data_IF_139111498709
#
_entry.id   IF_139111498709
#
_cell.length_a   1.000
_cell.length_b   1.000
_cell.length_c   1.000
_cell.angle_alpha   90.00
_cell.angle_beta   90.00
_cell.angle_gamma   90.00
#
_symmetry.space_group_name_H-M   'P 1'
#
loop_
_entity.id
_entity.type
_entity.pdbx_description
1 polymer ?
#
# COMPACT_ATOMS: atom_id res chain seq x y z
N UNK A 1 15.99 -13.17 -10.12
CA UNK A 1 14.85 -11.86 -9.40
C UNK A 1 15.29 -10.15 -9.69
N UNK A 2 13.89 -9.89 -10.53
CA UNK A 2 13.90 -8.71 -10.61
C UNK A 2 13.65 -7.80 -9.77
N UNK A 3 14.54 -6.38 -9.47
CA UNK A 3 14.22 -6.11 -8.10
C UNK A 3 13.16 -4.95 -8.10
N UNK A 4 12.27 -4.82 -7.70
CA UNK A 4 11.33 -4.08 -6.87
C UNK A 4 11.21 -2.68 -6.81
N UNK A 5 10.47 -2.18 -7.42
CA UNK A 5 11.00 -0.37 -7.29
C UNK A 5 9.14 0.53 -6.29
N UNK A 6 9.78 1.02 -5.76
CA UNK A 6 9.12 1.80 -5.06
C UNK A 6 8.19 2.68 -6.27
N UNK A 7 7.30 3.09 -6.15
CA UNK A 7 6.05 3.42 -7.30
C UNK A 7 5.72 4.88 -6.66
N UNK A 8 5.80 5.05 -5.40
CA UNK A 8 5.94 6.33 -4.93
C UNK A 8 6.58 7.82 -5.40
N UNK A 9 5.98 8.59 -5.79
CA UNK A 9 6.54 10.09 -6.19
C UNK A 9 7.91 10.44 -5.67
N UNK A 10 9.35 10.77 -6.61
CA UNK A 10 9.96 10.37 -6.06
C UNK A 10 11.07 9.82 -5.07
N UNK A 11 10.45 8.58 -4.85
CA UNK A 11 11.38 8.13 -4.30
C UNK A 11 12.42 6.79 -5.15
N UNK A 12 11.87 6.08 -6.42
CA UNK A 12 12.75 5.02 -6.82
C UNK A 12 13.24 4.24 -6.02
N UNK A 13 13.40 4.39 -4.67
CA UNK A 13 13.93 3.07 -4.10
C UNK A 13 13.75 1.88 -4.64
N UNK A 14 14.92 0.77 -4.73
CA UNK A 14 14.77 -0.83 -5.13
C UNK A 14 14.75 -1.74 -3.79
N UNK A 15 13.95 -2.65 -3.67
CA UNK A 15 13.79 -3.73 -2.54
C UNK A 15 14.18 -5.40 -3.89
N UNK A 16 14.32 -5.92 -2.45
CA UNK A 16 15.04 -7.29 -2.77
C UNK A 16 13.66 -8.75 -3.04
N UNK A 17 12.43 -8.07 -2.79
CA UNK A 17 11.12 -8.33 -3.17
C UNK A 17 9.95 -7.66 -2.70
N UNK A 18 8.82 -7.82 -2.51
CA UNK A 18 7.74 -7.30 -2.58
C UNK A 18 7.50 -6.48 -0.11
N UNK A 19 7.76 -7.89 0.11
CA UNK A 19 7.62 -7.60 1.28
C UNK A 19 8.46 -6.32 1.92
N UNK A 20 9.99 -6.30 1.75
CA UNK A 20 10.91 -4.97 2.00
C UNK A 20 9.63 -3.74 1.21
N UNK A 21 9.21 -4.04 -0.35
CA UNK A 21 8.51 -3.06 -0.88
C UNK A 21 7.42 -2.35 0.09
N UNK A 22 6.87 -3.16 0.56
CA UNK A 22 5.46 -2.88 1.61
C UNK A 22 6.10 -2.18 2.72
N UNK A 23 7.08 -2.92 3.64
CA UNK A 23 7.72 -2.11 4.49
C UNK A 23 8.30 -1.08 4.12
N UNK A 24 9.08 -0.62 3.42
CA UNK A 24 9.32 0.31 2.86
C UNK A 24 8.80 1.43 2.45
N UNK A 25 7.15 0.95 2.15
CA UNK A 25 6.38 2.33 1.74
C UNK A 25 5.46 2.76 3.08
N UNK A 26 5.60 1.75 4.39
CA UNK A 26 5.17 1.71 5.50
C UNK A 26 6.08 2.90 6.12
N UNK A 27 7.14 2.33 6.39
CA UNK A 27 7.62 3.17 7.34
C UNK A 27 8.65 4.67 6.77
N UNK A 28 8.84 4.47 5.62
CA UNK A 28 9.37 5.68 4.87
C UNK A 28 8.65 6.86 3.86
N UNK A 29 7.51 6.51 4.07
CA UNK A 29 6.39 7.47 3.39
C UNK A 29 5.64 8.03 4.63
N UNK A 30 5.27 9.05 4.08
CA UNK A 30 3.90 9.62 4.56
C UNK A 30 2.57 9.06 4.47
N UNK A 31 1.60 8.90 5.40
CA UNK A 31 0.45 7.81 5.17
C UNK A 31 -0.45 8.90 4.08
N UNK A 32 -1.52 7.84 3.58
CA UNK A 32 -1.95 8.78 2.57
C UNK A 32 -3.51 8.73 3.40
N UNK A 33 -4.67 9.98 2.90
CA UNK A 33 -5.88 10.07 3.37
C UNK A 33 -6.84 9.73 2.51
N UNK A 34 -7.42 8.70 2.29
CA UNK A 34 -8.51 8.30 1.49
C UNK A 34 -9.58 9.44 0.86
N UNK A 35 -9.27 9.67 -0.32
CA UNK A 35 -10.61 10.46 -0.58
C UNK A 35 -11.83 10.32 -0.48
N UNK A 36 -11.74 9.07 -0.55
CA UNK A 36 -13.45 8.58 -0.56
C UNK A 36 -14.08 8.50 0.95
N UNK A 37 -13.32 8.21 1.57
CA UNK A 37 -13.53 7.82 3.62
C UNK A 37 -13.05 8.65 4.18
N UNK A 38 -11.55 9.17 3.79
CA UNK A 38 -11.00 10.01 4.72
C UNK A 38 -10.28 9.38 5.90
N UNK A 39 -10.14 7.63 5.78
CA UNK A 39 -9.06 6.89 6.71
C UNK A 39 -7.74 7.21 5.94
N UNK A 40 -7.01 7.31 6.96
CA UNK A 40 -5.46 7.69 7.07
C UNK A 40 -4.95 6.30 7.05
N UNK A 41 -4.55 5.76 5.94
CA UNK A 41 -3.44 4.50 5.28
C UNK A 41 -1.90 4.35 5.19
N UNK A 42 -0.91 3.51 5.30
CA UNK A 42 0.49 3.66 4.17
C UNK A 42 0.03 4.01 3.08
N UNK A 43 0.87 5.00 2.30
CA UNK A 43 0.81 5.22 1.30
C UNK A 43 0.93 4.04 -0.26
N UNK A 44 1.14 4.10 -1.06
CA UNK A 44 1.84 3.19 -2.10
C UNK A 44 0.52 1.84 -1.99
N UNK A 45 1.38 0.55 -1.86
CA UNK A 45 0.06 -0.60 -2.02
C UNK A 45 -0.90 -0.37 -1.26
N UNK A 46 -0.81 -0.16 0.21
CA UNK A 46 -1.62 -0.18 1.11
C UNK A 46 -2.73 0.69 0.99
N UNK A 47 -2.51 1.76 0.32
CA UNK A 47 -3.69 2.78 -0.50
C UNK A 47 -4.21 2.63 -1.65
N UNK A 48 -3.56 1.48 -2.44
CA UNK A 48 -4.14 0.85 -3.53
C UNK A 48 -4.82 -0.13 -3.01
N UNK A 49 -4.79 -0.89 -1.86
CA UNK A 49 -5.42 -2.00 -1.59
C UNK A 49 -6.71 -1.22 -1.07
N UNK A 50 -6.72 -0.92 -0.31
CA UNK A 50 -7.91 0.11 0.53
C UNK A 50 -8.49 0.09 0.05
N UNK A 51 -8.38 0.96 -1.20
CA UNK A 51 -9.08 1.51 -2.44
C UNK A 51 -9.77 1.12 -3.07
N UNK A 52 -9.54 -0.47 -3.29
CA UNK A 52 -9.93 -1.32 -4.36
C UNK A 52 -10.93 -2.62 -3.35
N UNK A 53 -10.61 -2.74 -2.37
CA UNK A 53 -11.11 -3.77 -1.39
C UNK A 53 -12.60 -3.37 -0.83
N UNK A 54 -12.68 -1.64 -0.30
CA UNK A 54 -13.67 -0.51 0.70
C UNK A 54 -14.26 0.11 0.08
N UNK A 55 -13.67 0.24 -1.49
CA UNK A 55 -14.78 1.11 -1.99
C UNK A 55 -15.07 0.78 -3.90
N UNK A 56 -15.98 1.03 -4.35
CA UNK A 56 -16.14 0.89 -5.63
C UNK A 56 -15.63 1.42 -6.89
N UNK A 57 -15.09 1.01 -7.65
CA UNK A 57 -14.12 1.67 -9.03
C UNK A 57 -15.20 3.10 -9.10
N UNK A 58 -16.40 3.12 -8.63
CA UNK A 58 -17.16 4.31 -9.61
C UNK A 58 -16.88 5.92 -8.48
N UNK A 59 -16.59 4.69 -6.96
CA UNK A 59 -16.34 5.95 -5.92
C UNK A 59 -14.99 6.38 -6.21
N UNK A 60 -14.22 5.47 -6.32
CA UNK A 60 -12.75 5.76 -6.32
C UNK A 60 -12.45 6.67 -7.60
N UNK A 61 -12.35 7.01 -8.42
CA UNK A 61 -12.82 7.69 -10.47
C UNK A 61 -12.92 8.69 -9.96
N UNK A 62 -14.73 9.42 -8.65
CA UNK A 62 -15.07 10.21 -8.48
C UNK A 62 -14.57 11.17 -7.51
N UNK A 63 -13.89 10.34 -6.49
CA UNK A 63 -12.89 11.20 -5.48
C UNK A 63 -11.66 11.04 -5.72
N UNK A 64 -11.40 10.73 -6.73
CA UNK A 64 -9.49 11.02 -7.18
C UNK A 64 -9.37 11.81 -8.65
N UNK A 65 -10.46 12.08 -9.28
CA UNK A 65 -10.69 12.27 -10.52
C UNK A 65 -10.01 11.48 -11.44
N UNK A 66 -9.97 9.91 -11.38
CA UNK A 66 -8.88 9.48 -11.86
C UNK A 66 -9.55 8.62 -13.80
N UNK A 67 -8.83 8.70 -14.21
CA UNK A 67 -9.24 7.51 -15.50
C UNK A 67 -9.74 6.24 -15.60
N UNK A 68 -10.45 6.04 -16.44
CA UNK A 68 -10.33 4.42 -16.54
C UNK A 68 -8.71 3.49 -16.92
N UNK A 69 -8.13 4.57 -17.47
CA UNK A 69 -6.73 3.97 -17.42
C UNK A 69 -5.87 3.68 -16.13
N UNK A 70 -5.65 4.51 -15.40
CA UNK A 70 -5.21 5.09 -13.94
C UNK A 70 -6.14 3.64 -13.11
N UNK A 71 -7.16 3.55 -13.06
CA UNK A 71 -7.73 2.70 -12.90
C UNK A 71 -7.23 1.21 -12.27
N UNK A 72 -7.05 1.52 -14.09
CA UNK A 72 -7.25 -0.32 -14.59
C UNK A 72 -5.35 -0.71 -14.22
N UNK A 73 -4.40 0.46 -13.93
CA UNK A 73 -3.37 0.59 -13.87
C UNK A 73 -2.61 -0.32 -12.41
N UNK A 74 -3.82 0.48 -11.31
CA UNK A 74 -3.64 0.12 -9.80
C UNK A 74 -4.25 -1.03 -10.02
N UNK A 75 -5.66 -1.33 -10.02
CA UNK A 75 -5.65 -2.69 -9.99
C UNK A 75 -5.11 -4.23 -10.54
N UNK A 76 -4.20 -3.64 -11.74
CA UNK A 76 -2.78 -4.14 -12.22
C UNK A 76 -1.95 -4.63 -11.49
N UNK A 77 -1.49 -3.31 -10.61
CA UNK A 77 -0.32 -3.11 -9.66
C UNK A 77 -0.66 -3.93 -8.33
N UNK A 78 -2.01 -4.09 -7.88
CA UNK A 78 -2.71 -4.48 -6.99
C UNK A 78 -2.35 -6.19 -7.08
N UNK A 79 -2.89 -6.69 -8.23
CA UNK A 79 -2.86 -7.92 -8.39
C UNK A 79 -1.51 -8.59 -9.16
N UNK A 80 -0.66 -7.46 -9.45
CA UNK A 80 1.07 -8.12 -9.82
C UNK A 80 1.66 -8.59 -8.12
N UNK A 81 1.14 -7.38 -6.90
CA UNK A 81 1.78 -7.47 -5.24
C UNK A 81 1.01 -8.95 -4.83
N UNK A 82 -0.24 -9.06 -4.93
CA UNK A 82 -0.81 -10.29 -4.16
C UNK A 82 -0.75 -11.50 -5.03
N UNK A 83 0.22 -11.56 -6.55
CA UNK A 83 0.58 -12.59 -6.96
C UNK A 83 2.04 -13.43 -6.63
N UNK A 84 2.59 -12.64 -6.02
CA UNK A 84 4.14 -12.66 -5.58
C UNK A 84 4.44 -13.50 -3.96
N UNK A 85 3.27 -12.86 -3.76
CA UNK A 85 3.30 -12.78 -1.98
C UNK A 85 1.83 -13.10 -1.10
N UNK A 86 1.96 -13.96 -0.23
CA UNK A 86 0.64 -14.00 0.64
C UNK A 86 0.34 -12.50 1.68
N UNK A 87 -0.08 -11.98 0.95
CA UNK A 87 -0.11 -10.42 1.76
C UNK A 87 -0.69 -10.31 3.40
N UNK A 88 -1.64 -11.22 3.15
CA UNK A 88 -2.41 -11.58 4.69
C UNK A 88 -1.41 -12.36 5.74
N UNK A 89 -0.13 -12.91 5.40
CA UNK A 89 0.65 -13.21 6.16
C UNK A 89 1.71 -11.86 6.46
N UNK A 90 2.08 -10.82 5.27
CA UNK A 90 2.75 -9.85 5.36
C UNK A 90 2.24 -8.94 6.76
N UNK A 91 0.81 -9.03 6.18
CA UNK A 91 0.23 -7.49 7.26
C UNK A 91 0.20 -8.33 8.71
N UNK A 92 0.40 -9.43 9.14
CA UNK A 92 0.47 -9.87 10.46
C UNK A 92 1.24 -9.74 10.85
N UNK A 93 2.89 -10.33 10.09
CA UNK A 93 4.38 -9.73 10.31
C UNK A 93 4.32 -7.80 10.58
N UNK A 94 3.62 -7.26 9.94
CA UNK A 94 4.21 -5.96 10.09
C UNK A 94 2.97 -5.45 11.56
N UNK A 95 1.66 -6.02 12.06
CA UNK A 95 1.45 -5.69 13.39
C UNK A 95 1.79 -6.02 13.88
N UNK A 96 2.85 -6.90 14.29
CA UNK A 96 4.01 -7.33 15.45
C UNK A 96 5.15 -7.02 15.78
N UNK A 97 5.13 -5.66 14.35
CA UNK A 97 6.36 -4.76 14.95
C UNK A 97 5.81 -3.78 15.57
N UNK A 98 4.33 -3.33 15.61
CA UNK A 98 4.05 -1.96 15.94
C UNK A 98 3.68 -2.41 17.49
N UNK A 99 3.58 -3.62 17.68
CA UNK A 99 3.18 -3.88 18.88
C UNK A 99 4.05 -3.97 20.24
N UNK A 100 5.67 -4.19 19.57
CA UNK A 100 6.37 -3.67 20.07
C UNK A 100 7.02 -2.83 21.00
N UNK A 101 6.19 -1.77 20.85
CA UNK A 101 6.47 -0.26 21.55
C UNK A 101 5.37 0.54 22.66
N UNK A 102 4.64 -0.88 23.25
CA UNK A 102 3.70 -0.31 24.46
C UNK A 102 4.05 -1.36 25.35
N UNK A 103 5.45 -1.54 25.59
CA UNK A 103 6.17 -2.24 26.75
C UNK A 103 7.16 -1.28 27.63
N UNK A 104 7.05 -0.02 27.82
CA UNK A 104 7.78 0.74 28.37
C UNK A 104 7.34 0.89 29.72
N UNK A 105 7.58 0.00 30.77
CA UNK A 105 7.08 0.07 32.43
C UNK A 105 7.74 1.63 32.76
N UNK A 106 7.33 3.21 33.07
CA UNK A 106 7.81 3.93 33.81
C UNK A 106 8.16 3.52 35.27
#
# INVERSE_FOLDING_TARGET
>A
MVPWRCGIEDCGKQTVDVEALIRHQTDEHANHECRVCGTVVPDGYLAIRHAFEEHTRAEYVRAYDATSEAVRRREQLKDNVENEIDIDSVMADLEDTDASDLDAPG
#
